data_IF_991276710437
#
_entry.id   IF_991276710437
#
_cell.length_a   1.000
_cell.length_b   1.000
_cell.length_c   1.000
_cell.angle_alpha   90.00
_cell.angle_beta   90.00
_cell.angle_gamma   90.00
#
_symmetry.space_group_name_H-M   'P 1'
#
loop_
_entity.id
_entity.type
_entity.pdbx_description
1 polymer ?
#
# COMPACT_ATOMS: atom_id res chain seq x y z
N UNK A 1 1.15 7.53 7.23
CA UNK A 1 2.31 8.25 6.32
C UNK A 1 1.18 7.61 4.88
N UNK A 2 0.96 8.68 3.81
CA UNK A 2 0.20 8.78 2.91
C UNK A 2 0.99 7.48 1.65
N UNK A 3 0.29 7.39 0.73
CA UNK A 3 1.23 6.33 -0.12
C UNK A 3 2.23 7.32 -0.50
N UNK A 4 1.78 8.21 -1.21
CA UNK A 4 2.92 9.21 -1.84
C UNK A 4 4.33 9.58 -0.87
N UNK A 5 3.67 9.60 0.30
CA UNK A 5 5.51 10.14 0.97
C UNK A 5 5.88 8.64 1.48
N UNK A 6 5.21 7.05 1.32
CA UNK A 6 5.54 5.87 1.14
C UNK A 6 6.83 5.73 0.10
N UNK A 7 6.09 5.95 -1.07
CA UNK A 7 7.55 5.91 -2.59
C UNK A 7 7.95 6.98 -2.12
N UNK A 8 8.42 8.11 -1.65
CA UNK A 8 9.19 9.34 -1.64
C UNK A 8 10.56 8.47 -0.41
N UNK A 9 9.91 8.06 0.63
CA UNK A 9 10.98 7.20 1.38
C UNK A 9 11.56 5.89 0.95
N UNK A 10 10.58 4.77 -0.09
CA UNK A 10 11.35 3.97 -0.74
C UNK A 10 12.27 4.39 -1.75
N UNK A 11 12.34 5.57 -2.30
CA UNK A 11 13.24 6.56 -3.65
C UNK A 11 14.49 6.68 -2.59
N UNK A 12 14.12 7.42 -0.84
CA UNK A 12 15.26 7.82 -0.37
C UNK A 12 16.18 6.70 -0.18
N UNK A 13 15.60 5.99 0.35
CA UNK A 13 16.08 4.11 0.72
C UNK A 13 16.98 3.60 -0.48
N UNK A 14 16.49 3.78 -1.99
CA UNK A 14 16.81 3.19 -3.17
C UNK A 14 18.44 3.94 -3.44
N UNK A 15 18.20 5.31 -3.12
CA UNK A 15 19.09 6.07 -3.32
C UNK A 15 20.35 6.30 -2.49
N UNK A 16 20.21 5.62 -1.41
CA UNK A 16 21.13 5.49 -0.20
C UNK A 16 21.53 4.25 -0.18
N UNK A 17 20.83 3.41 -0.89
CA UNK A 17 21.92 2.12 -1.04
C UNK A 17 22.56 2.27 -2.10
N UNK A 18 22.11 3.06 -3.33
CA UNK A 18 22.94 2.86 -4.72
C UNK A 18 24.12 3.96 -4.37
N UNK A 19 24.39 4.83 -3.44
CA UNK A 19 25.25 5.67 -2.95
C UNK A 19 26.82 5.34 -2.72
N UNK A 20 26.62 5.84 -1.50
CA UNK A 20 28.45 5.73 -0.65
C UNK A 20 28.05 4.09 -0.39
N UNK A 21 29.29 3.37 -0.16
CA UNK A 21 29.01 2.02 0.44
C UNK A 21 28.54 2.14 2.28
N UNK A 22 27.85 2.14 2.20
CA UNK A 22 26.90 1.58 3.84
C UNK A 22 27.48 0.44 4.25
N UNK A 23 27.96 0.28 5.56
CA UNK A 23 27.94 -1.09 6.60
C UNK A 23 26.53 -2.01 6.24
N UNK A 24 26.98 -3.58 6.43
CA UNK A 24 26.22 -4.65 6.02
C UNK A 24 24.75 -4.30 6.79
N UNK A 25 24.87 -4.16 7.93
CA UNK A 25 23.29 -3.83 9.52
C UNK A 25 22.77 -2.16 8.86
N UNK A 26 23.71 -1.27 8.45
CA UNK A 26 22.66 -0.12 8.08
C UNK A 26 21.89 -0.69 6.36
N UNK A 27 23.07 -1.55 5.80
CA UNK A 27 22.15 -2.04 4.09
C UNK A 27 21.01 -2.74 4.65
N UNK A 28 20.76 -4.02 5.66
CA UNK A 28 19.85 -4.46 5.78
C UNK A 28 18.70 -3.97 6.57
N UNK A 29 19.22 -2.80 7.34
CA UNK A 29 17.89 -2.04 8.00
C UNK A 29 17.16 -1.50 7.19
N UNK A 30 17.58 -0.46 6.01
CA UNK A 30 17.61 0.18 4.71
C UNK A 30 16.76 -0.39 4.09
N UNK A 31 16.98 -1.88 3.60
CA UNK A 31 16.24 -2.95 3.24
C UNK A 31 14.86 -3.29 4.03
N UNK A 32 14.91 -3.47 5.24
CA UNK A 32 13.61 -4.28 5.76
C UNK A 32 13.14 -2.89 5.82
N UNK A 33 13.07 -1.40 5.97
CA UNK A 33 12.37 -0.61 5.65
C UNK A 33 11.75 -0.24 4.61
N UNK A 34 12.06 -0.43 3.72
CA UNK A 34 11.92 -0.61 2.03
C UNK A 34 11.00 -1.48 1.87
N UNK A 35 11.00 -2.61 2.41
CA UNK A 35 9.81 -3.75 2.00
C UNK A 35 8.80 -3.38 2.47
N UNK A 36 8.76 -2.75 3.98
CA UNK A 36 7.94 -2.28 5.02
C UNK A 36 7.07 -1.06 4.27
N UNK A 37 7.81 -0.09 3.33
CA UNK A 37 7.09 0.70 2.85
C UNK A 37 6.15 0.40 1.64
N UNK A 38 7.25 -0.78 0.95
CA UNK A 38 6.25 -0.99 -0.28
C UNK A 38 4.45 -1.96 -0.01
N UNK A 39 5.14 -2.95 0.88
CA UNK A 39 3.89 -3.52 1.59
C UNK A 39 2.89 -2.76 2.20
N UNK A 40 3.03 -1.58 3.00
CA UNK A 40 2.33 -0.82 3.57
C UNK A 40 1.45 0.08 2.38
N UNK A 41 2.08 0.54 1.41
CA UNK A 41 1.61 1.16 0.05
C UNK A 41 0.60 0.38 -0.61
N UNK A 42 0.97 -0.93 -1.03
CA UNK A 42 0.43 -1.69 -1.87
C UNK A 42 -0.92 -2.20 -1.07
N UNK A 43 -1.01 -2.26 0.48
CA UNK A 43 -1.94 -2.53 0.94
C UNK A 43 -2.93 -1.48 1.46
N UNK A 44 -2.53 -0.03 1.24
CA UNK A 44 -3.30 1.18 0.90
C UNK A 44 -4.23 1.04 -0.20
N UNK A 45 -3.48 1.09 -1.26
CA UNK A 45 -4.00 0.69 -2.93
C UNK A 45 -5.04 -0.21 -3.19
N UNK A 46 -4.87 -1.38 -2.05
CA UNK A 46 -5.85 -2.40 -2.48
C UNK A 46 -6.73 -2.35 -1.71
N UNK A 47 -7.07 -1.65 -0.67
CA UNK A 47 -7.85 -1.20 0.19
C UNK A 47 -8.81 0.07 -0.78
N UNK A 48 -7.74 0.95 -1.41
CA UNK A 48 -8.61 2.25 -2.14
C UNK A 48 -9.35 1.23 -3.65
N UNK A 49 -8.78 -0.05 -4.08
CA UNK A 49 -9.43 -0.51 -5.05
C UNK A 49 -10.72 -1.08 -4.71
N UNK A 50 -10.95 -1.88 -4.06
CA UNK A 50 -12.20 -2.20 -3.32
C UNK A 50 -13.16 -1.69 -3.02
N UNK A 51 -12.79 -0.35 -2.85
CA UNK A 51 -13.96 0.93 -2.30
C UNK A 51 -14.18 1.37 -3.61
N UNK A 52 -13.46 1.86 -4.79
CA UNK A 52 -13.93 1.90 -5.92
C UNK A 52 -14.62 1.26 -6.19
N UNK A 53 -14.23 0.10 -6.64
CA UNK A 53 -15.14 -1.55 -7.29
C UNK A 53 -16.44 -1.52 -6.61
N UNK A 54 -16.80 -1.10 -5.02
CA UNK A 54 -17.41 -1.49 -4.53
C UNK A 54 -18.75 -0.28 -4.79
N UNK A 55 -18.33 0.97 -4.76
CA UNK A 55 -18.81 2.22 -5.05
C UNK A 55 -19.69 1.94 -6.47
N UNK A 56 -18.76 1.72 -7.48
CA UNK A 56 -19.08 1.68 -8.87
C UNK A 56 -20.19 0.55 -9.32
N UNK A 57 -20.16 -1.05 -8.20
CA UNK A 57 -21.09 -1.70 -8.74
C UNK A 57 -22.43 -1.61 -8.18
N UNK A 58 -22.63 -0.41 -7.13
CA UNK A 58 -23.47 -0.25 -6.78
C UNK A 58 -23.75 1.16 -7.51
N UNK A 59 -23.39 2.26 -8.09
CA UNK A 59 -23.78 2.81 -9.38
C UNK A 59 -24.51 2.62 -10.72
N UNK A 60 -23.77 1.44 -11.17
CA UNK A 60 -24.21 0.73 -11.62
C UNK A 60 -25.48 0.13 -11.99
N UNK A 61 -26.27 -0.35 -10.52
CA UNK A 61 -27.68 -0.73 -10.48
C UNK A 61 -27.67 -2.20 -10.22
N UNK A 62 -26.36 -2.58 -10.12
CA UNK A 62 -26.60 -4.03 -9.19
C UNK A 62 -26.52 -4.00 -7.66
N UNK A 63 -28.27 -4.24 -7.42
CA UNK A 63 -28.52 -4.37 -6.02
C UNK A 63 -28.22 -5.56 -5.31
N UNK A 64 -27.76 -5.20 -4.56
CA UNK A 64 -26.90 -5.98 -3.37
C UNK A 64 -28.35 -6.58 -2.29
N UNK A 65 -28.55 -7.81 -2.34
CA UNK A 65 -29.64 -8.51 -1.64
C UNK A 65 -28.86 -8.78 -0.78
N UNK A 66 -28.68 -7.85 0.57
CA UNK A 66 -28.90 -8.02 1.68
C UNK A 66 -29.86 -8.80 2.17
N UNK A 67 -29.52 -10.54 2.78
CA UNK A 67 -31.12 -11.36 3.29
C UNK A 67 -31.48 -10.88 4.45
N UNK A 68 -32.49 -10.67 4.57
CA UNK A 68 -33.63 -10.37 5.33
C UNK A 68 -33.39 -10.82 6.34
N UNK A 69 -32.63 -10.50 7.78
CA UNK A 69 -33.13 -11.55 9.30
C UNK A 69 -34.51 -11.90 9.24
N UNK A 70 -35.06 -13.35 9.31
CA UNK A 70 -35.87 -13.82 9.53
C UNK A 70 -36.04 -14.14 11.29
N UNK A 71 -36.61 -13.40 11.78
CA UNK A 71 -36.91 -12.89 13.10
C UNK A 71 -37.69 -14.66 13.36
#
# INVERSE_FOLDING_TARGET
MTVEQRLARLEAIVDRLEGEPVDLAEALALFEEGVACLRDAAGTLSEAEARVRKLTELADGAFAVEPLDDD
#
